data_IF_501335479988
#
_entry.id   IF_501335479988
#
_cell.length_a   1.000
_cell.length_b   1.000
_cell.length_c   1.000
_cell.angle_alpha   90.00
_cell.angle_beta   90.00
_cell.angle_gamma   90.00
#
_symmetry.space_group_name_H-M   'P 1'
#
loop_
_entity.id
_entity.type
_entity.pdbx_description
1 polymer ?
#
# COMPACT_ATOMS: atom_id res chain seq x y z
N UNK A 1 -32.71 0.13 -5.34
CA UNK A 1 -32.09 0.95 -4.68
C UNK A 1 -30.84 0.60 -4.06
N UNK A 2 -29.51 1.27 -4.62
CA UNK A 2 -28.31 0.61 -4.66
C UNK A 2 -28.18 0.84 -2.62
N UNK A 3 -27.85 -0.57 -2.11
CA UNK A 3 -27.36 -0.43 -0.87
C UNK A 3 -26.60 0.49 -0.24
N UNK A 4 -26.73 1.16 0.89
CA UNK A 4 -26.35 2.46 1.10
C UNK A 4 -24.66 1.98 2.11
N UNK A 5 -25.02 0.53 2.39
CA UNK A 5 -23.52 0.52 2.83
C UNK A 5 -22.61 -0.51 1.80
N UNK A 6 -23.41 -0.69 0.25
CA UNK A 6 -22.56 -1.05 -0.46
C UNK A 6 -21.96 0.11 -1.46
N UNK A 7 -22.55 1.10 -1.73
CA UNK A 7 -22.09 2.38 -1.72
C UNK A 7 -20.93 3.21 -0.78
N UNK A 8 -21.09 2.99 0.23
CA UNK A 8 -19.81 3.51 1.14
C UNK A 8 -18.48 2.23 1.28
N UNK A 9 -18.88 1.12 1.29
CA UNK A 9 -17.61 0.03 0.42
C UNK A 9 -17.22 0.84 -0.54
N UNK A 10 -17.71 1.02 -1.36
CA UNK A 10 -16.93 1.28 -2.57
C UNK A 10 -16.06 2.41 -3.02
N UNK A 11 -17.12 3.20 -1.60
CA UNK A 11 -15.78 4.87 -1.47
C UNK A 11 -14.87 4.61 -1.02
N UNK A 12 -14.89 3.45 0.40
CA UNK A 12 -13.76 3.96 1.11
C UNK A 12 -12.61 3.00 0.84
N UNK A 13 -12.63 1.96 -0.53
CA UNK A 13 -12.16 0.97 -1.40
C UNK A 13 -11.53 2.10 -2.06
N UNK A 14 -11.38 2.81 -2.54
CA UNK A 14 -11.61 4.28 -3.61
C UNK A 14 -10.42 4.90 -2.48
N UNK A 15 -11.22 5.20 -1.43
CA UNK A 15 -10.12 6.26 -0.57
C UNK A 15 -8.79 5.31 -0.31
N UNK A 16 -8.80 4.49 0.46
CA UNK A 16 -8.10 3.41 0.61
C UNK A 16 -6.60 2.89 -0.49
N UNK A 17 -7.15 3.04 -1.84
CA UNK A 17 -6.62 3.27 -2.78
C UNK A 17 -5.52 4.37 -3.44
N UNK A 18 -6.17 5.44 -2.86
CA UNK A 18 -5.78 6.95 -3.35
C UNK A 18 -4.68 7.62 -2.25
N UNK A 19 -4.87 6.79 -1.04
CA UNK A 19 -4.29 7.04 0.40
C UNK A 19 -2.35 7.04 0.14
N UNK A 20 -1.85 8.23 0.16
CA UNK A 20 -0.25 8.25 0.05
C UNK A 20 0.11 8.80 0.89
N UNK A 21 -0.50 8.73 2.23
CA UNK A 21 -0.15 9.04 3.78
C UNK A 21 0.78 8.32 4.52
N UNK A 22 1.03 8.38 5.32
CA UNK A 22 1.85 7.29 6.25
C UNK A 22 0.98 6.44 6.81
N UNK A 23 1.35 4.96 6.73
CA UNK A 23 0.45 4.00 7.28
C UNK A 23 -0.70 4.44 8.89
N UNK A 24 0.39 5.24 9.71
CA UNK A 24 -0.54 5.82 10.42
C UNK A 24 -2.21 6.75 10.28
N UNK A 25 -1.73 7.05 8.94
CA UNK A 25 -3.35 8.17 8.53
C UNK A 25 -4.39 7.03 8.38
N UNK A 26 -4.14 5.80 7.33
CA UNK A 26 -5.26 4.82 7.19
C UNK A 26 -5.86 4.25 8.39
N UNK A 27 -4.08 3.68 9.44
CA UNK A 27 -4.88 3.43 11.03
C UNK A 27 -5.85 4.28 11.29
N UNK A 28 -5.57 5.60 11.40
CA UNK A 28 -6.56 6.36 12.39
C UNK A 28 -7.91 6.32 11.53
N UNK A 29 -7.82 6.50 10.23
CA UNK A 29 -8.90 6.45 9.12
C UNK A 29 -9.69 5.43 9.82
N UNK A 30 -9.11 4.13 9.84
CA UNK A 30 -10.10 2.77 10.00
C UNK A 30 -10.50 3.03 11.51
N UNK A 31 -9.59 3.41 12.50
CA UNK A 31 -10.53 3.61 13.33
C UNK A 31 -11.76 4.22 14.00
N UNK A 32 -11.64 5.54 13.24
CA UNK A 32 -12.88 6.75 12.57
C UNK A 32 -13.96 5.82 12.05
N UNK A 33 -13.80 4.93 10.98
CA UNK A 33 -14.47 3.96 10.51
C UNK A 33 -15.26 3.06 10.94
N UNK A 34 -15.15 2.57 12.33
CA UNK A 34 -15.79 1.57 13.32
C UNK A 34 -17.06 2.35 13.77
N UNK A 35 -17.07 4.13 13.67
CA UNK A 35 -18.11 4.49 14.34
C UNK A 35 -19.27 4.42 13.20
N UNK A 36 -18.80 4.58 11.84
CA UNK A 36 -19.76 4.49 10.49
C UNK A 36 -20.09 3.39 10.74
N UNK A 37 -19.15 2.23 10.64
CA UNK A 37 -19.62 1.12 10.69
C UNK A 37 -21.07 0.12 11.26
N UNK A 38 -21.51 1.20 12.29
CA UNK A 38 -22.70 0.90 13.24
C UNK A 38 -23.74 1.66 12.73
N UNK A 39 -23.73 2.72 11.77
CA UNK A 39 -24.13 3.76 11.13
C UNK A 39 -25.27 2.89 9.76
N UNK A 40 -24.33 2.77 9.28
CA UNK A 40 -24.28 2.32 7.19
C UNK A 40 -24.90 0.85 8.12
N UNK A 41 -24.66 0.02 8.66
CA UNK A 41 -25.11 -1.02 8.92
C UNK A 41 -24.48 -2.21 7.87
N UNK A 42 -23.06 -2.08 7.72
CA UNK A 42 -22.19 -2.81 7.30
C UNK A 42 -22.37 -4.24 7.62
N UNK A 43 -22.52 -5.53 6.45
CA UNK A 43 -22.28 -6.82 6.71
C UNK A 43 -20.46 -7.55 7.69
N UNK A 44 -20.55 -8.46 8.37
CA UNK A 44 -19.16 -8.77 8.54
C UNK A 44 -18.23 -8.97 6.98
N UNK A 45 -18.55 -9.53 6.07
CA UNK A 45 -18.46 -9.80 4.77
C UNK A 45 -17.97 -8.67 3.99
N UNK A 46 -18.02 -7.34 4.00
CA UNK A 46 -18.32 -6.17 3.73
C UNK A 46 -16.85 -5.11 4.93
N UNK A 47 -16.91 -5.31 5.82
CA UNK A 47 -16.00 -5.19 6.89
C UNK A 47 -14.50 -5.78 7.45
N UNK A 48 -14.58 -7.46 6.72
CA UNK A 48 -13.38 -8.28 6.23
C UNK A 48 -13.30 -7.51 4.78
N UNK A 49 -13.90 -6.91 3.65
CA UNK A 49 -13.16 -6.90 2.16
C UNK A 49 -12.37 -5.24 2.35
N UNK A 50 -13.38 -4.37 3.42
CA UNK A 50 -11.94 -3.52 4.10
C UNK A 50 -10.71 -3.21 4.75
N UNK A 51 -11.08 -4.17 5.64
CA UNK A 51 -9.70 -4.63 6.58
C UNK A 51 -8.59 -5.01 5.29
N UNK A 52 -8.75 -6.51 4.58
CA UNK A 52 -8.22 -6.65 3.63
C UNK A 52 -7.08 -5.59 2.99
N UNK A 53 -8.17 -4.95 2.39
CA UNK A 53 -7.94 -3.64 1.79
C UNK A 53 -7.04 -2.83 2.28
N UNK A 54 -7.43 -2.24 3.43
CA UNK A 54 -6.48 -1.25 4.62
C UNK A 54 -5.00 -1.93 4.99
N UNK A 55 -4.98 -3.32 4.72
CA UNK A 55 -4.06 -4.53 5.43
C UNK A 55 -2.49 -4.18 3.95
N UNK A 56 -3.39 -4.57 2.68
CA UNK A 56 -2.47 -4.47 1.64
C UNK A 56 -1.65 -2.89 1.19
N UNK A 57 -2.89 -2.08 1.15
CA UNK A 57 -2.03 -0.72 0.92
C UNK A 57 -1.28 -0.67 2.02
N UNK A 58 -1.21 -0.77 3.41
CA UNK A 58 -0.05 -0.71 5.03
C UNK A 58 0.61 -0.87 3.96
N UNK A 59 0.85 -2.74 4.00
CA UNK A 59 2.26 -3.45 3.43
C UNK A 59 2.84 -2.88 1.99
N UNK A 60 2.14 -2.37 1.19
CA UNK A 60 3.00 -1.32 -0.15
C UNK A 60 3.26 -0.48 0.68
N UNK A 61 2.63 0.80 1.25
CA UNK A 61 3.01 1.92 1.79
C UNK A 61 4.46 1.74 2.67
N UNK A 62 4.50 0.54 3.87
CA UNK A 62 6.05 0.22 3.83
C UNK A 62 7.05 -0.51 3.43
N UNK A 63 6.40 -1.36 1.92
CA UNK A 63 7.39 -1.66 1.31
C UNK A 63 8.26 -0.39 0.33
N UNK A 64 7.51 0.87 -0.11
CA UNK A 64 7.80 1.94 -0.68
C UNK A 64 9.01 2.63 0.55
N UNK A 65 8.71 2.92 1.55
CA UNK A 65 9.77 3.11 2.51
C UNK A 65 10.79 2.28 2.95
N UNK A 66 10.96 1.30 2.12
CA UNK A 66 12.16 0.65 2.27
C UNK A 66 13.11 0.90 1.04
N UNK A 67 14.37 1.70 1.57
CA UNK A 67 15.56 1.57 -0.11
C UNK A 67 15.84 0.67 -0.37
N UNK A 68 14.83 0.42 -1.46
CA UNK A 68 15.58 -0.17 -3.18
C UNK A 68 16.98 -0.24 -2.77
N UNK A 69 17.07 -1.32 -2.68
CA UNK A 69 18.66 -2.23 -2.70
C UNK A 69 19.33 -1.50 -4.42
N UNK A 70 19.89 -0.28 -3.36
CA UNK A 70 20.90 -0.05 -5.21
C UNK A 70 21.23 -0.89 -5.80
N UNK A 71 21.06 -1.84 -7.34
CA UNK A 71 22.21 -2.56 -7.34
C UNK A 71 23.71 -2.51 -7.40
N UNK A 72 24.10 -2.97 -6.51
CA UNK A 72 25.57 -2.54 -6.34
C UNK A 72 26.36 -2.76 -7.72
N UNK A 73 27.19 -1.52 -8.32
CA UNK A 73 27.88 -1.25 -9.07
C UNK A 73 28.26 -2.44 -9.49
N UNK A 74 28.41 -3.13 -10.45
CA UNK A 74 29.07 -4.53 -10.47
C UNK A 74 30.63 -3.81 -11.15
N UNK A 75 31.54 -4.31 -10.57
CA UNK A 75 32.66 -3.94 -10.16
C UNK A 75 33.49 -4.83 -11.43
N UNK A 76 33.06 -4.18 -12.62
CA UNK A 76 33.45 -4.92 -14.02
C UNK A 76 35.39 -4.98 -14.25
N UNK A 77 35.82 -5.78 -13.21
CA UNK A 77 37.12 -5.70 -13.27
C UNK A 77 37.54 -6.67 -14.76
N UNK A 78 37.53 -5.24 -15.45
CA UNK A 78 37.76 -5.83 -17.16
C UNK A 78 39.31 -5.59 -17.23
N UNK A 79 39.84 -7.26 -17.36
CA UNK A 79 41.07 -7.60 -17.52
C UNK A 79 41.12 -6.27 -18.94
N UNK A 80 41.90 -5.48 -18.91
CA UNK A 80 42.89 -4.32 -19.56
C UNK A 80 43.96 -4.98 -20.23
N UNK A 81 43.78 -6.19 -21.58
CA UNK A 81 45.15 -6.58 -21.68
C UNK A 81 45.54 -5.31 -22.78
N UNK A 82 46.78 -4.61 -22.66
CA UNK A 82 47.45 -4.08 -23.67
C UNK A 82 48.99 -4.22 -23.28
N UNK A 83 49.62 -4.54 -24.58
CA UNK A 83 50.34 -4.55 -25.03
C UNK A 83 51.47 -3.29 -25.48
N UNK A 84 52.49 -2.87 -25.00
CA UNK A 84 53.68 -1.99 -26.08
C UNK A 84 55.06 -2.88 -25.04
N UNK A 85 55.51 -2.93 -25.55
CA UNK A 85 56.69 -2.50 -27.02
C UNK A 85 57.90 -1.43 -26.17
N UNK A 86 58.69 -1.80 -25.70
CA UNK A 86 60.00 -1.33 -26.13
C UNK A 86 61.15 -2.44 -25.71
#
# INVERSE_FOLDING_TARGET
MPDKAAAYVELALWGISISEGPASSLRQWWADERAHREDYGLTQDQIDTLVEACRVKVEQLQRDDRPRPQPKPRSTNQRARQGSLI
#
